data_IF_479964355875
#
_entry.id   IF_479964355875
#
_cell.length_a   1.000
_cell.length_b   1.000
_cell.length_c   1.000
_cell.angle_alpha   90.00
_cell.angle_beta   90.00
_cell.angle_gamma   90.00
#
_symmetry.space_group_name_H-M   'P 1'
#
loop_
_entity.id
_entity.type
_entity.pdbx_description
1 polymer ?
#
# COMPACT_ATOMS: atom_id res chain seq x y z
N UNK A 1 -14.54 14.74 -1.96
CA UNK A 1 -13.77 15.77 -1.87
C UNK A 1 -12.40 15.05 -1.56
N UNK A 2 -11.50 15.54 -2.06
CA UNK A 2 -10.34 14.48 -1.27
C UNK A 2 -9.74 15.45 -0.09
N UNK A 3 -9.69 14.86 1.14
CA UNK A 3 -9.21 15.70 2.31
C UNK A 3 -7.60 15.90 2.00
N UNK A 4 -7.01 16.84 3.15
CA UNK A 4 -5.71 17.37 3.07
C UNK A 4 -5.17 16.14 4.10
N UNK A 5 -3.46 16.29 3.56
CA UNK A 5 -2.64 15.54 3.78
C UNK A 5 -2.71 15.32 5.77
N UNK A 6 -3.39 16.19 6.23
CA UNK A 6 -3.17 16.13 7.51
C UNK A 6 -4.10 15.52 8.19
N UNK A 7 -5.40 15.55 7.67
CA UNK A 7 -6.69 14.68 7.79
C UNK A 7 -6.04 12.80 7.48
N UNK A 8 -5.37 12.87 6.42
CA UNK A 8 -5.02 11.36 6.28
C UNK A 8 -4.05 10.86 7.32
N UNK A 9 -3.17 11.64 7.47
CA UNK A 9 -1.98 11.67 8.59
C UNK A 9 -2.56 11.51 10.20
N UNK A 10 -3.76 12.14 10.23
CA UNK A 10 -4.34 11.86 11.63
C UNK A 10 -5.22 10.51 11.73
N UNK A 11 -5.83 9.85 10.29
CA UNK A 11 -6.55 8.56 10.21
C UNK A 11 -5.50 7.96 9.92
N UNK A 12 -4.46 7.85 10.05
CA UNK A 12 -2.94 6.66 9.85
C UNK A 12 -2.74 6.74 11.25
N UNK A 13 -2.47 7.60 12.33
CA UNK A 13 -2.13 7.85 13.77
C UNK A 13 -3.30 7.40 14.44
N UNK A 14 -4.43 7.26 14.21
CA UNK A 14 -5.38 6.55 14.63
C UNK A 14 -5.41 4.94 14.43
N UNK A 15 -4.74 4.76 13.57
CA UNK A 15 -4.28 3.09 13.07
C UNK A 15 -3.02 2.81 13.98
N UNK A 16 -2.41 3.99 14.97
CA UNK A 16 -1.13 3.31 15.30
C UNK A 16 0.15 3.69 14.45
N UNK A 17 0.31 4.40 12.98
CA UNK A 17 1.22 4.47 12.50
C UNK A 17 2.10 5.83 13.47
N UNK A 18 3.25 5.95 12.95
CA UNK A 18 4.35 6.96 13.56
C UNK A 18 4.59 7.53 12.59
N UNK A 19 4.30 8.31 11.93
CA UNK A 19 4.57 8.88 10.46
C UNK A 19 5.90 10.17 10.83
N UNK A 20 6.69 9.87 10.14
CA UNK A 20 8.10 11.09 9.74
C UNK A 20 7.69 12.36 9.38
N UNK A 21 7.77 13.63 9.66
CA UNK A 21 7.05 15.24 9.12
C UNK A 21 7.09 14.60 7.54
N UNK A 22 8.07 14.06 6.72
CA UNK A 22 8.44 14.12 5.65
C UNK A 22 7.47 13.10 4.59
N UNK A 23 6.39 12.82 5.53
CA UNK A 23 5.51 11.56 4.97
C UNK A 23 4.05 12.42 4.19
N UNK A 24 4.14 13.39 5.54
CA UNK A 24 2.81 14.55 5.00
C UNK A 24 2.88 15.38 4.36
N UNK A 25 1.95 15.04 2.92
CA UNK A 25 1.91 15.88 1.74
C UNK A 25 0.74 16.71 1.65
N UNK A 26 0.64 17.33 0.94
CA UNK A 26 -0.36 18.29 0.67
C UNK A 26 -1.92 17.54 0.45
N UNK A 27 -1.93 16.55 -0.37
CA UNK A 27 -3.11 15.74 0.24
C UNK A 27 -2.86 14.32 -0.11
N UNK A 28 -2.65 14.31 1.03
CA UNK A 28 -2.39 12.89 1.52
C UNK A 28 -0.96 12.40 2.16
N UNK A 29 -0.81 11.22 2.41
CA UNK A 29 0.50 10.40 3.25
C UNK A 29 0.98 10.21 2.78
N UNK A 30 2.60 10.12 2.07
CA UNK A 30 3.37 8.91 1.48
C UNK A 30 3.74 7.84 2.44
N UNK A 31 3.03 6.60 1.66
CA UNK A 31 3.63 5.21 2.43
C UNK A 31 4.57 4.50 1.94
N UNK A 32 5.56 3.91 3.06
CA UNK A 32 6.71 3.68 2.54
C UNK A 32 6.77 1.70 2.61
N UNK A 33 8.06 1.20 2.17
CA UNK A 33 8.32 -0.38 1.71
C UNK A 33 8.64 -1.02 3.13
N UNK A 34 8.17 -1.54 3.68
CA UNK A 34 7.50 -2.60 4.83
C UNK A 34 8.53 -3.83 4.08
N UNK A 35 8.05 -4.17 3.24
CA UNK A 35 8.70 -5.64 2.90
C UNK A 35 8.28 -5.92 1.20
N UNK A 36 9.10 -6.72 0.88
CA UNK A 36 8.65 -6.73 -1.02
C UNK A 36 9.01 -8.52 -1.05
N UNK A 37 7.90 -8.84 -1.41
CA UNK A 37 7.46 -10.51 -2.46
C UNK A 37 7.55 -10.78 -3.64
N UNK A 38 8.09 -11.80 -3.51
CA UNK A 38 8.05 -12.86 -4.80
C UNK A 38 6.93 -13.77 -4.87
N UNK A 39 5.96 -13.71 -5.97
CA UNK A 39 4.77 -14.88 -5.94
C UNK A 39 5.51 -16.01 -6.29
N UNK A 40 5.60 -17.36 -6.33
CA UNK A 40 6.52 -18.71 -5.96
C UNK A 40 5.56 -19.77 -6.43
N UNK A 41 3.93 -19.16 -6.52
CA UNK A 41 3.05 -20.52 -6.92
C UNK A 41 1.49 -19.56 -7.17
N UNK A 42 1.15 -20.64 -8.13
CA UNK A 42 -0.29 -20.13 -8.82
C UNK A 42 -1.41 -19.50 -8.16
N UNK A 43 -1.36 -18.25 -8.20
CA UNK A 43 -3.30 -18.18 -7.21
C UNK A 43 -4.34 -18.45 -7.95
N UNK A 44 -5.74 -18.61 -7.48
CA UNK A 44 -6.54 -18.78 -8.18
C UNK A 44 -7.98 -17.81 -7.60
N UNK A 45 -8.80 -17.64 -8.60
CA UNK A 45 -9.94 -16.66 -8.39
C UNK A 45 -11.25 -17.53 -9.10
N UNK A 46 -12.24 -18.14 -8.09
CA UNK A 46 -13.24 -18.80 -8.73
C UNK A 46 -14.62 -18.25 -8.25
N UNK A 47 -15.38 -18.48 -8.92
CA UNK A 47 -17.08 -17.84 -8.65
C UNK A 47 -17.79 -17.97 -7.02
N UNK A 48 -16.93 -19.27 -6.44
CA UNK A 48 -17.33 -19.40 -5.05
C UNK A 48 -15.98 -19.34 -4.07
N UNK A 49 -14.84 -19.20 -4.20
CA UNK A 49 -13.41 -18.93 -3.84
C UNK A 49 -12.18 -18.64 -4.28
N UNK A 50 -11.38 -18.39 -3.69
CA UNK A 50 -10.29 -17.64 -3.80
C UNK A 50 -9.27 -18.31 -3.31
N UNK A 51 -7.99 -17.91 -3.47
CA UNK A 51 -6.75 -18.56 -3.27
C UNK A 51 -6.10 -17.67 -3.74
N UNK A 52 -4.71 -17.07 -2.81
CA UNK A 52 -3.58 -16.10 -3.03
C UNK A 52 -2.35 -17.36 -2.99
N UNK A 53 -1.73 -17.13 -4.56
CA UNK A 53 -0.49 -18.10 -4.13
C UNK A 53 0.52 -17.99 -3.25
N UNK A 54 1.23 -18.54 -3.10
CA UNK A 54 2.51 -18.88 -2.11
C UNK A 54 3.42 -17.62 -2.40
N UNK A 55 4.16 -16.89 -1.71
CA UNK A 55 5.04 -15.15 -1.45
C UNK A 55 6.34 -15.80 -1.20
N UNK A 56 7.54 -15.91 -1.58
CA UNK A 56 8.28 -15.67 -0.96
C UNK A 56 9.58 -14.16 -0.78
N UNK A 57 9.36 -14.07 1.01
CA UNK A 57 9.95 -12.74 1.27
C UNK A 57 11.56 -12.49 0.94
N UNK A 58 11.22 -11.15 0.14
CA UNK A 58 13.20 -10.91 -0.28
C UNK A 58 13.21 -10.09 1.16
N UNK A 59 14.94 -10.53 0.92
CA UNK A 59 15.51 -9.69 2.06
C UNK A 59 16.15 -8.72 1.34
N UNK A 60 16.77 -7.38 2.08
CA UNK A 60 17.02 -6.39 1.82
C UNK A 60 18.77 -6.83 1.79
N UNK A 61 19.75 -6.60 0.82
CA UNK A 61 20.81 -6.33 1.01
C UNK A 61 21.42 -4.79 1.31
N UNK A 62 22.41 -4.71 2.88
CA UNK A 62 22.83 -3.43 2.71
C UNK A 62 21.84 -2.67 3.19
N UNK A 63 20.46 -3.08 3.45
CA UNK A 63 19.55 -2.46 3.95
C UNK A 63 18.69 -1.77 2.27
N UNK A 64 19.07 -2.42 1.35
CA UNK A 64 18.34 -1.55 -0.05
C UNK A 64 17.71 -3.05 -0.96
N UNK A 65 16.81 -3.10 -0.96
CA UNK A 65 15.86 -4.26 -2.41
C UNK A 65 16.69 -3.92 -3.80
N UNK A 66 17.71 -4.48 -4.30
CA UNK A 66 18.02 -4.42 -5.21
C UNK A 66 16.54 -5.35 -6.64
N UNK A 67 15.52 -4.62 -7.37
CA UNK A 67 14.71 -5.02 -8.10
C UNK A 67 15.21 -5.48 -9.40
N UNK A 68 15.17 -6.64 -10.37
CA UNK A 68 14.60 -6.77 -10.93
C UNK A 68 13.71 -6.49 -12.22
N UNK A 69 13.91 -6.07 -13.36
CA UNK A 69 12.33 -5.85 -14.24
C UNK A 69 11.51 -7.23 -13.79
N UNK A 70 10.40 -6.93 -13.13
CA UNK A 70 9.10 -7.98 -13.16
C UNK A 70 7.91 -7.59 -12.26
N UNK A 71 7.32 -8.27 -11.42
CA UNK A 71 6.20 -7.65 -10.90
C UNK A 71 6.28 -8.51 -9.48
N UNK A 72 6.31 -7.64 -8.62
CA UNK A 72 6.58 -7.88 -6.95
C UNK A 72 5.06 -7.37 -6.20
N UNK A 73 4.99 -8.15 -4.87
CA UNK A 73 4.16 -7.39 -3.87
C UNK A 73 5.06 -6.61 -2.76
N UNK A 74 4.30 -5.31 -2.68
CA UNK A 74 5.29 -4.33 -1.40
C UNK A 74 3.99 -4.23 -0.79
N UNK A 75 4.56 -4.87 0.69
CA UNK A 75 3.52 -4.43 1.94
C UNK A 75 3.84 -3.20 2.66
N UNK A 76 3.09 -2.61 2.75
CA UNK A 76 3.58 -0.85 3.20
C UNK A 76 3.96 -0.93 4.58
N UNK A 77 4.99 -0.67 5.01
CA UNK A 77 5.38 0.44 6.65
C UNK A 77 4.33 0.70 7.78
N UNK A 78 3.27 1.27 7.01
CA UNK A 78 2.48 1.81 8.12
C UNK A 78 1.05 1.41 7.94
N UNK A 79 0.17 1.24 9.08
CA UNK A 79 -0.51 0.75 9.48
C UNK A 79 -1.92 2.00 8.84
N UNK A 80 -2.77 1.16 8.23
CA UNK A 80 -3.85 2.46 7.63
C UNK A 80 -5.18 1.66 7.97
N UNK A 81 -6.33 2.66 8.57
CA UNK A 81 -7.56 3.05 8.64
C UNK A 81 -7.93 4.14 7.76
N UNK A 82 -9.17 3.16 7.29
CA UNK A 82 -9.93 4.18 6.18
C UNK A 82 -11.05 4.73 6.99
N UNK A 83 -11.29 6.10 7.27
CA UNK A 83 -12.53 6.23 7.97
C UNK A 83 -14.03 5.58 7.74
N UNK A 84 -15.03 5.72 8.06
CA UNK A 84 -16.32 5.35 7.41
C UNK A 84 -16.86 5.71 6.55
N UNK A 85 -16.45 7.28 6.61
CA UNK A 85 -17.60 7.96 5.66
C UNK A 85 -16.38 8.66 4.06
N UNK A 86 -14.99 7.95 4.29
CA UNK A 86 -14.05 7.71 2.93
C UNK A 86 -13.85 6.98 2.62
N UNK A 87 -13.23 6.99 1.43
CA UNK A 87 -13.08 5.46 0.48
C UNK A 87 -11.18 5.89 0.20
N UNK A 88 -10.14 5.27 0.03
CA UNK A 88 -9.01 5.45 0.14
C UNK A 88 -8.13 5.08 -1.09
N UNK A 89 -7.48 6.00 -1.51
CA UNK A 89 -6.75 5.45 -2.82
C UNK A 89 -4.89 5.43 -2.58
N UNK A 90 -4.23 4.78 -3.05
CA UNK A 90 -2.55 4.60 -3.01
C UNK A 90 -2.12 4.49 -4.50
N UNK A 91 -1.28 5.91 -4.62
CA UNK A 91 -1.04 6.10 -6.27
C UNK A 91 0.49 6.34 -5.82
N UNK A 92 1.42 6.07 -7.11
CA UNK A 92 2.51 5.70 -7.20
C UNK A 92 2.89 7.36 -7.11
N UNK A 93 3.88 7.24 -6.23
CA UNK A 93 4.71 8.48 -6.11
C UNK A 93 5.96 8.85 -7.44
N UNK A 94 5.79 10.32 -8.25
CA UNK A 94 5.92 10.61 -9.01
C UNK A 94 7.77 10.18 -9.92
N UNK A 95 8.76 9.57 -8.76
CA UNK A 95 9.55 9.15 -8.45
C UNK A 95 9.58 7.39 -9.24
N UNK A 96 9.11 6.96 -8.93
CA UNK A 96 8.64 5.30 -9.28
C UNK A 96 8.49 5.47 -10.17
N UNK A 97 7.33 6.48 -11.23
CA UNK A 97 6.77 6.22 -12.36
C UNK A 97 8.20 6.85 -12.86
N UNK A 98 9.38 7.70 -12.82
CA UNK A 98 9.86 8.21 -13.75
C UNK A 98 10.91 7.26 -13.56
N UNK A 99 11.05 6.16 -12.87
CA UNK A 99 12.06 5.30 -12.66
C UNK A 99 11.90 3.76 -13.74
N UNK A 100 10.52 4.21 -14.43
CA UNK A 100 9.76 3.05 -15.36
C UNK A 100 9.11 2.02 -14.25
N UNK A 101 8.55 2.45 -12.74
CA UNK A 101 8.65 1.57 -12.40
C UNK A 101 6.65 2.03 -12.06
N UNK A 102 5.99 1.07 -11.68
CA UNK A 102 4.59 1.30 -10.72
C UNK A 102 3.82 0.68 -9.94
N UNK A 103 2.52 1.28 -9.81
CA UNK A 103 2.41 0.56 -7.66
C UNK A 103 0.70 0.65 -8.58
N UNK A 104 0.34 -0.55 -8.54
CA UNK A 104 -0.75 -1.23 -8.45
C UNK A 104 -2.04 -1.40 -6.97
N UNK A 105 -2.82 -0.49 -6.69
CA UNK A 105 -3.67 -0.91 -5.53
C UNK A 105 -5.29 -0.91 -5.35
N UNK A 106 -5.86 -1.96 -5.11
CA UNK A 106 -7.48 -2.52 -4.99
C UNK A 106 -7.93 -0.62 -4.39
N UNK A 107 -8.99 -0.42 -4.59
CA UNK A 107 -9.52 0.16 -3.67
C UNK A 107 -9.73 -0.02 -2.30
N UNK A 108 -9.27 0.67 -1.49
CA UNK A 108 -9.66 0.42 0.22
C UNK A 108 -11.16 1.23 0.49
N UNK A 109 -11.64 0.20 0.98
CA UNK A 109 -13.52 0.14 1.53
C UNK A 109 -13.09 1.53 2.92
N UNK A 110 -14.30 2.18 3.06
CA UNK A 110 -14.58 2.54 4.36
C UNK A 110 -14.78 1.43 5.32
N UNK A 111 -14.23 1.69 6.54
CA UNK A 111 -13.76 1.05 7.93
C UNK A 111 -12.70 -0.05 7.69
N UNK A 112 -11.97 -0.22 6.39
CA UNK A 112 -10.79 -1.08 5.98
C UNK A 112 -9.59 -0.43 7.09
N UNK A 113 -8.93 -1.36 7.97
CA UNK A 113 -8.11 -1.32 8.66
C UNK A 113 -6.92 -2.56 8.79
N UNK A 114 -5.35 -2.36 8.49
CA UNK A 114 -4.87 -3.43 8.46
C UNK A 114 -3.36 -2.62 8.07
N UNK A 115 -2.29 -3.56 7.90
CA UNK A 115 -1.18 -3.01 6.76
C UNK A 115 -1.15 -3.79 5.45
N UNK A 116 -1.64 -2.70 4.96
CA UNK A 116 -2.11 -3.38 3.47
C UNK A 116 -1.09 -3.24 2.64
N UNK A 117 -1.40 -4.40 1.03
CA UNK A 117 -0.39 -4.29 0.12
C UNK A 117 -0.38 -3.74 -1.24
N UNK A 118 0.33 -3.90 -2.07
CA UNK A 118 0.26 -2.88 -3.41
C UNK A 118 0.81 -4.17 -4.52
N UNK A 119 0.69 -3.81 -5.67
CA UNK A 119 1.41 -4.68 -6.82
C UNK A 119 2.74 -3.52 -7.17
N UNK A 120 4.06 -4.18 -7.17
CA UNK A 120 4.73 -3.29 -7.52
C UNK A 120 5.56 -3.95 -9.42
N UNK A 121 5.14 -2.92 -10.34
CA UNK A 121 5.72 -3.67 -11.81
C UNK A 121 7.09 -2.74 -11.63
N UNK A 122 7.93 -3.46 -11.78
CA UNK A 122 9.16 -3.03 -12.25
C UNK A 122 10.01 -3.29 -13.56
N UNK A 123 9.44 -2.33 -14.24
CA UNK A 123 10.17 -2.37 -16.05
C UNK A 123 11.64 -2.02 -16.49
N UNK A 124 12.59 -1.75 -15.25
CA UNK A 124 13.89 -1.85 -15.63
C UNK A 124 14.27 -2.06 -13.69
N UNK A 125 15.61 -2.42 -13.90
CA UNK A 125 15.91 -2.85 -12.69
C UNK A 125 15.92 -1.42 -11.78
N UNK A 126 15.56 -1.51 -10.54
CA UNK A 126 15.24 -0.48 -9.57
C UNK A 126 15.90 -1.03 -7.97
N UNK A 127 16.85 0.17 -7.75
CA UNK A 127 17.26 0.02 -5.83
C UNK A 127 16.75 0.77 -5.22
N UNK A 128 15.96 0.07 -4.46
CA UNK A 128 14.60 0.74 -3.07
C UNK A 128 14.99 0.29 -1.66
N UNK A 129 15.80 1.35 -1.00
CA UNK A 129 15.82 1.48 0.41
C UNK A 129 14.70 0.71 1.15
N UNK A 130 15.08 0.40 2.13
CA UNK A 130 13.89 -0.15 3.25
C UNK A 130 13.26 0.77 4.19
N UNK A 131 12.15 1.02 3.92
CA UNK A 131 11.52 2.37 4.61
C UNK A 131 11.58 3.55 3.42
N UNK A 132 11.79 3.03 2.20
CA UNK A 132 11.58 4.28 1.09
C UNK A 132 10.24 4.77 0.91
N UNK A 133 9.85 5.72 0.54
CA UNK A 133 8.46 5.96 0.25
C UNK A 133 8.36 6.38 -1.36
N UNK A 134 6.97 5.66 -1.35
CA UNK A 134 7.05 4.53 -2.69
C UNK A 134 5.61 4.95 -3.39
N UNK A 135 4.81 5.61 -2.17
CA UNK A 135 2.81 6.10 -2.83
C UNK A 135 2.22 6.59 -1.76
N UNK A 136 1.27 7.23 -2.27
CA UNK A 136 0.75 8.62 -1.44
C UNK A 136 -0.37 7.74 -1.26
N UNK A 137 -0.99 7.77 0.12
CA UNK A 137 -2.16 7.64 0.21
C UNK A 137 -3.51 8.40 -0.11
N UNK A 138 -4.34 8.64 -0.75
CA UNK A 138 -5.32 10.00 -0.59
C UNK A 138 -6.64 8.95 0.24
N UNK A 139 -7.48 10.03 0.85
CA UNK A 139 -8.42 9.78 1.19
C UNK A 139 -9.18 10.41 0.95
N UNK A 140 -10.53 10.12 0.23
CA UNK A 140 -12.01 11.21 -0.06
C UNK A 140 -13.50 11.10 0.18
N UNK A 141 -14.07 12.04 0.88
CA UNK A 141 -15.48 11.74 1.08
C UNK A 141 -16.19 10.99 0.33
N UNK A 142 -16.53 9.99 1.18
CA UNK A 142 -17.60 9.10 0.20
C UNK A 142 -18.85 8.70 0.76
N UNK A 143 -20.34 8.33 0.02
CA UNK A 143 -21.35 8.01 0.65
C UNK A 143 -21.55 6.36 0.89
N UNK A 144 -21.51 5.82 1.48
CA UNK A 144 -21.53 4.24 1.37
C UNK A 144 -22.65 3.69 2.13
N UNK A 145 -23.02 2.61 1.38
CA UNK A 145 -23.71 1.55 2.45
C UNK A 145 -23.10 0.39 2.78
N UNK A 146 -22.61 0.65 4.33
CA UNK A 146 -22.66 -0.38 5.30
C UNK A 146 -20.42 -0.39 5.09
N UNK A 147 -19.99 -1.15 5.68
CA UNK A 147 -18.16 -0.58 6.11
C UNK A 147 -17.35 -2.28 5.30
N UNK A 148 -16.27 -2.22 5.18
CA UNK A 148 -15.46 -3.15 5.01
C UNK A 148 -15.53 -4.27 6.03
N UNK A 149 -15.84 -5.45 5.90
CA UNK A 149 -15.80 -6.84 6.40
C UNK A 149 -15.08 -8.14 5.39
N UNK A 150 -14.09 -7.78 5.10
CA UNK A 150 -13.63 -8.91 4.32
C UNK A 150 -12.52 -9.43 4.63
N UNK A 151 -11.65 -10.44 3.36
CA UNK A 151 -10.75 -11.22 4.01
C UNK A 151 -9.71 -10.48 4.90
N UNK A 152 -9.59 -9.69 4.46
CA UNK A 152 -7.79 -8.31 4.51
C UNK A 152 -8.01 -7.77 6.09
N UNK A 153 -9.53 -7.41 6.47
CA UNK A 153 -9.95 -6.73 7.88
C UNK A 153 -8.81 -7.31 8.70
N UNK A 154 -8.02 -6.31 9.34
CA UNK A 154 -6.85 -6.90 10.16
C UNK A 154 -5.52 -7.29 9.66
N UNK A 155 -5.42 -6.98 7.98
CA UNK A 155 -4.39 -8.09 7.87
C UNK A 155 -2.84 -7.29 8.07
N UNK A 156 -1.71 -8.24 8.23
CA UNK A 156 -0.38 -8.10 8.52
C UNK A 156 -0.44 -7.14 9.53
N UNK A 157 -1.05 -6.90 10.89
CA UNK A 157 -1.13 -6.35 12.38
C UNK A 157 -0.12 -7.25 12.84
#
# INVERSE_FOLDING_TARGET
MFESGAVVAAALGAAGASLEPAQTQPNGVDLTVGAVFTQTSRGRIGRDGKHVGDRTKLEPDDGWYQLEAGTYVVRYGEPVRIPTDHVGFVLPRSTLLRNGCTLDTAVWDAGYEGVGEGRLDVGHGIDIEAGARIGQLVLARADHEGTYDGTYQGENR
#
